data_IF_214762948012
#
_entry.id   IF_214762948012
#
_cell.length_a   1.000
_cell.length_b   1.000
_cell.length_c   1.000
_cell.angle_alpha   90.00
_cell.angle_beta   90.00
_cell.angle_gamma   90.00
#
_symmetry.space_group_name_H-M   'P 1'
#
loop_
_entity.id
_entity.type
_entity.pdbx_description
1 polymer ?
#
# COMPACT_ATOMS: atom_id res chain seq x y z
N UNK A 1 8.62 12.44 -7.60
CA UNK A 1 8.32 12.91 -6.38
C UNK A 1 8.71 14.80 -6.46
N UNK A 2 9.50 15.11 -7.39
CA UNK A 2 9.59 16.90 -7.64
C UNK A 2 8.38 17.29 -8.13
N UNK A 3 7.72 16.64 -9.93
CA UNK A 3 6.52 17.23 -10.15
C UNK A 3 5.30 16.87 -9.55
N UNK A 4 5.12 15.93 -8.53
CA UNK A 4 3.89 15.82 -7.39
C UNK A 4 4.03 16.99 -6.56
N UNK A 5 5.37 17.55 -5.77
CA UNK A 5 5.39 18.09 -4.31
C UNK A 5 4.79 19.44 -5.21
N UNK A 6 5.39 19.82 -6.81
CA UNK A 6 5.08 21.15 -7.79
C UNK A 6 3.51 21.30 -8.20
N UNK A 7 3.19 20.46 -8.24
CA UNK A 7 1.68 20.25 -8.33
C UNK A 7 0.53 20.30 -7.00
N UNK A 8 0.97 20.01 -6.10
CA UNK A 8 0.78 20.21 -5.13
C UNK A 8 0.99 21.91 -4.35
N UNK A 9 2.34 22.69 -4.77
CA UNK A 9 2.00 23.94 -4.34
C UNK A 9 1.81 24.53 -5.22
N UNK A 10 1.13 24.20 -6.25
CA UNK A 10 0.37 25.14 -7.58
C UNK A 10 -0.93 24.86 -6.93
N UNK A 11 -1.38 23.58 -6.65
CA UNK A 11 -2.72 23.62 -6.14
C UNK A 11 -3.15 24.43 -5.33
N UNK A 12 -1.85 24.20 -4.19
CA UNK A 12 -2.03 25.64 -3.03
C UNK A 12 -1.84 27.00 -3.30
N UNK A 13 -1.37 27.20 -4.36
CA UNK A 13 -1.24 28.64 -4.52
C UNK A 13 -2.65 29.15 -5.03
N UNK A 14 -3.13 28.37 -5.96
CA UNK A 14 -4.50 28.47 -6.64
C UNK A 14 -5.50 28.44 -5.22
N UNK A 15 -5.60 27.60 -4.46
CA UNK A 15 -6.30 27.73 -2.95
C UNK A 15 -6.45 28.99 -2.34
N UNK A 16 -5.02 29.62 -2.16
CA UNK A 16 -4.97 30.64 -1.78
C UNK A 16 -5.10 32.02 -2.19
N UNK A 17 -4.95 31.96 -4.09
CA UNK A 17 -5.09 33.10 -4.75
C UNK A 17 -6.99 33.16 -4.63
N UNK A 18 -7.51 31.91 -4.60
CA UNK A 18 -9.09 31.86 -4.67
C UNK A 18 -9.89 32.53 -3.42
N UNK A 19 -9.02 32.42 -2.03
CA UNK A 19 -9.60 32.59 -0.91
C UNK A 19 -9.05 34.50 -0.75
N UNK A 20 -7.84 35.00 -0.94
CA UNK A 20 -7.69 36.47 -1.51
C UNK A 20 -8.44 37.05 -2.37
N UNK A 21 -8.85 36.26 -3.46
CA UNK A 21 -10.07 37.00 -4.14
C UNK A 21 -11.43 36.90 -3.59
N UNK A 22 -11.54 35.76 -2.87
CA UNK A 22 -12.90 35.80 -2.12
C UNK A 22 -12.91 36.93 -1.17
N UNK A 23 -11.85 36.99 -0.58
CA UNK A 23 -11.86 37.86 0.57
C UNK A 23 -12.20 39.61 -0.01
N UNK A 24 -11.15 39.64 -0.80
CA UNK A 24 -11.17 41.18 -1.11
C UNK A 24 -12.58 41.10 -1.96
N UNK A 25 -13.06 40.54 -2.63
CA UNK A 25 -14.83 40.62 -3.10
C UNK A 25 -15.91 40.69 -1.73
N UNK A 26 -15.46 40.00 -0.83
CA UNK A 26 -16.39 40.44 0.20
C UNK A 26 -16.06 42.00 1.13
N UNK A 27 -14.29 41.93 0.86
CA UNK A 27 -14.57 43.57 1.65
C UNK A 27 -14.88 44.46 1.10
N UNK A 28 -14.73 44.43 -0.42
CA UNK A 28 -14.99 45.69 -1.52
C UNK A 28 -16.76 45.91 -1.47
N UNK A 29 -17.30 44.51 -1.48
CA UNK A 29 -18.82 44.77 -1.47
C UNK A 29 -19.56 45.39 -0.36
N UNK A 30 -18.42 45.21 0.98
CA UNK A 30 -19.36 45.76 1.95
C UNK A 30 -19.16 47.17 2.46
N UNK A 31 -17.53 47.76 1.66
CA UNK A 31 -17.40 49.63 1.67
C UNK A 31 -17.89 50.11 1.09
N UNK A 32 -18.06 49.58 -0.52
CA UNK A 32 -18.83 50.39 -1.68
C UNK A 32 -20.38 50.35 -1.82
N UNK A 33 -21.08 50.53 -0.99
CA UNK A 33 -22.60 50.79 -1.31
C UNK A 33 -22.61 52.18 -1.67
N UNK A 34 -23.04 52.03 -2.95
CA UNK A 34 -23.34 53.00 -4.30
C UNK A 34 -22.24 54.35 -4.57
N UNK A 35 -21.96 53.64 -5.84
CA UNK A 35 -21.51 54.63 -6.68
C UNK A 35 -20.83 53.95 -8.19
N UNK A 36 -21.62 54.65 -9.06
CA UNK A 36 -21.17 54.43 -10.73
C UNK A 36 -19.46 53.74 -10.86
N UNK A 37 -18.68 53.88 -10.09
CA UNK A 37 -17.66 53.52 -10.24
C UNK A 37 -17.73 51.78 -9.22
N UNK A 38 -18.38 51.77 -8.83
CA UNK A 38 -18.43 50.05 -8.53
C UNK A 38 -18.66 49.26 -9.41
N UNK A 39 -19.70 49.31 -9.95
CA UNK A 39 -19.92 48.46 -11.65
C UNK A 39 -18.83 48.71 -12.71
N UNK A 40 -18.25 49.88 -12.54
CA UNK A 40 -16.88 49.86 -13.60
C UNK A 40 -15.91 48.64 -13.05
N UNK A 41 -15.54 49.36 -12.01
CA UNK A 41 -14.48 47.93 -11.53
C UNK A 41 -14.85 46.82 -11.04
N UNK A 42 -15.76 46.42 -11.12
CA UNK A 42 -16.13 44.97 -11.16
C UNK A 42 -16.67 44.16 -12.11
N UNK A 43 -16.83 44.73 -13.25
CA UNK A 43 -17.02 44.53 -14.42
C UNK A 43 -15.21 44.56 -15.26
N UNK A 44 -14.90 45.56 -14.98
CA UNK A 44 -12.99 45.36 -15.25
C UNK A 44 -12.25 44.00 -14.43
N UNK A 45 -12.78 43.96 -13.16
CA UNK A 45 -11.71 42.98 -12.30
C UNK A 45 -12.84 41.30 -13.38
N UNK A 46 -13.69 41.09 -13.02
CA UNK A 46 -14.40 40.00 -13.98
C UNK A 46 -13.29 39.88 -15.07
N UNK A 47 -12.97 40.65 -16.13
CA UNK A 47 -12.62 40.52 -17.51
C UNK A 47 -11.57 40.25 -17.24
N UNK A 48 -10.57 40.68 -16.03
CA UNK A 48 -8.99 40.53 -15.72
C UNK A 48 -9.52 39.01 -15.02
N UNK A 49 -9.85 38.47 -14.05
CA UNK A 49 -10.43 37.16 -13.49
C UNK A 49 -10.65 35.99 -14.64
N UNK A 50 -11.46 36.35 -15.65
CA UNK A 50 -11.52 35.55 -16.85
C UNK A 50 -10.23 35.44 -17.42
N UNK A 51 -9.57 36.49 -18.15
CA UNK A 51 -8.75 36.39 -18.73
C UNK A 51 -7.53 35.42 -18.11
N UNK A 52 -7.49 36.13 -16.73
CA UNK A 52 -6.34 34.79 -16.39
C UNK A 52 -6.82 33.37 -15.85
N UNK A 53 -8.23 33.26 -16.07
CA UNK A 53 -8.90 31.43 -15.98
C UNK A 53 -8.25 31.10 -17.41
N UNK A 54 -8.24 32.32 -18.34
CA UNK A 54 -8.07 31.54 -19.90
C UNK A 54 -6.86 31.57 -20.05
N UNK A 55 -5.94 32.01 -19.76
CA UNK A 55 -4.35 32.19 -19.59
C UNK A 55 -4.10 30.74 -18.58
N UNK A 56 -4.64 30.57 -17.64
CA UNK A 56 -4.43 29.27 -17.06
C UNK A 56 -4.66 28.31 -17.45
N UNK A 57 -5.93 28.71 -18.27
CA UNK A 57 -6.67 27.05 -19.01
C UNK A 57 -5.83 26.56 -20.38
N UNK A 58 -5.56 27.76 -21.09
CA UNK A 58 -4.67 27.54 -22.03
C UNK A 58 -3.42 26.92 -21.85
N UNK A 59 -2.68 27.31 -20.82
CA UNK A 59 -1.88 26.49 -20.40
C UNK A 59 -1.52 25.47 -19.63
N UNK A 60 -2.57 25.15 -19.04
CA UNK A 60 -3.06 23.70 -18.56
C UNK A 60 -3.41 22.65 -19.63
N UNK A 61 -3.88 23.25 -21.14
CA UNK A 61 -4.04 22.42 -22.35
C UNK A 61 -2.97 22.59 -23.02
N UNK A 62 -2.21 23.17 -22.53
CA UNK A 62 -0.82 22.72 -23.58
C UNK A 62 0.09 21.87 -22.50
N UNK A 63 -0.08 21.51 -21.01
CA UNK A 63 0.59 20.79 -20.14
C UNK A 63 0.02 19.53 -20.31
N UNK A 64 -1.03 19.73 -20.41
CA UNK A 64 -2.11 17.80 -20.38
C UNK A 64 -1.37 17.20 -21.32
N UNK A 65 -0.42 17.33 -22.55
CA UNK A 65 -0.02 16.76 -23.84
C UNK A 65 1.57 16.60 -23.38
N UNK A 66 2.26 17.05 -22.34
CA UNK A 66 3.46 16.72 -22.23
C UNK A 66 3.82 15.77 -21.10
N UNK A 67 3.73 14.72 -21.36
CA UNK A 67 4.14 13.54 -20.17
C UNK A 67 5.51 13.03 -20.32
N UNK A 68 6.29 13.38 -19.83
CA UNK A 68 8.01 13.07 -19.88
C UNK A 68 8.49 11.85 -20.58
N UNK A 69 9.21 11.27 -21.32
CA UNK A 69 9.50 10.30 -22.12
C UNK A 69 9.07 9.26 -20.51
N UNK A 70 10.10 9.69 -19.25
CA UNK A 70 10.39 8.70 -18.27
C UNK A 70 8.89 8.16 -17.67
N UNK A 71 7.87 9.41 -17.47
CA UNK A 71 6.81 8.99 -16.85
C UNK A 71 6.15 7.99 -17.52
N UNK A 72 6.20 8.33 -18.99
CA UNK A 72 4.96 7.28 -19.64
C UNK A 72 5.82 5.74 -19.94
N UNK A 73 7.49 5.76 -20.09
CA UNK A 73 7.82 4.64 -19.64
C UNK A 73 7.83 3.89 -18.17
N UNK A 74 7.70 4.52 -17.16
CA UNK A 74 7.49 4.18 -15.95
C UNK A 74 6.29 4.01 -15.85
N UNK A 75 4.95 3.86 -16.48
CA UNK A 75 3.54 3.74 -16.83
C UNK A 75 3.92 2.18 -17.39
N UNK A 76 4.41 2.53 -18.88
CA UNK A 76 4.25 0.99 -19.13
C UNK A 76 5.11 -0.05 -18.37
N UNK A 77 5.84 0.10 -17.67
CA UNK A 77 6.80 -0.49 -17.11
C UNK A 77 6.03 -1.14 -15.57
N UNK A 78 5.31 0.07 -15.19
CA UNK A 78 4.14 -0.82 -14.09
C UNK A 78 2.82 -1.74 -14.45
N UNK A 79 2.50 -1.20 -15.97
CA UNK A 79 1.22 -1.73 -16.22
C UNK A 79 1.48 -3.42 -16.96
N UNK A 80 3.15 -3.44 -17.56
CA UNK A 80 3.77 -4.74 -18.05
C UNK A 80 4.47 -6.02 -16.55
N UNK A 81 4.43 -5.12 -15.73
CA UNK A 81 5.00 -5.89 -14.52
C UNK A 81 4.37 -5.95 -13.59
N UNK A 82 3.01 -5.48 -13.25
CA UNK A 82 1.88 -5.55 -12.45
C UNK A 82 1.68 -7.09 -12.15
N UNK A 83 1.28 -7.78 -11.13
CA UNK A 83 0.78 -8.97 -10.58
C UNK A 83 -0.12 -9.72 -11.22
N UNK A 84 -0.84 -8.68 -11.29
CA UNK A 84 -2.37 -9.35 -11.99
C UNK A 84 -1.91 -8.89 -13.78
N UNK A 85 -1.09 -8.56 -14.25
CA UNK A 85 -1.14 -8.77 -15.79
C UNK A 85 0.30 -9.44 -15.75
N UNK A 86 0.79 -10.28 -15.07
CA UNK A 86 2.30 -11.05 -15.30
C UNK A 86 2.17 -12.34 -14.62
N UNK A 87 0.85 -12.39 -14.18
CA UNK A 87 0.34 -13.54 -13.80
C UNK A 87 -0.73 -13.97 -13.90
N UNK A 88 -1.38 -14.59 -15.25
CA UNK A 88 -2.85 -14.64 -15.26
C UNK A 88 -3.64 -15.46 -14.71
N UNK A 89 -4.83 -15.89 -14.68
CA UNK A 89 -6.33 -16.47 -14.01
C UNK A 89 -5.97 -17.65 -14.76
N UNK A 90 -6.08 -18.89 -13.90
CA UNK A 90 -6.00 -20.28 -14.86
C UNK A 90 -7.21 -20.33 -16.23
N UNK A 91 -6.98 -21.44 -17.09
CA UNK A 91 -7.71 -21.41 -17.90
C UNK A 91 -9.27 -21.33 -17.55
N UNK A 92 -9.96 -20.58 -17.85
CA UNK A 92 -11.69 -21.05 -17.65
C UNK A 92 -11.80 -20.15 -16.41
N UNK A 93 -11.06 -19.59 -15.81
CA UNK A 93 -10.99 -18.42 -14.86
C UNK A 93 -10.95 -16.91 -15.23
N UNK A 94 -11.45 -15.81 -14.59
CA UNK A 94 -11.24 -14.30 -14.92
C UNK A 94 -10.51 -13.86 -13.13
N UNK A 95 -10.11 -13.15 -13.42
CA UNK A 95 -9.31 -12.55 -12.14
C UNK A 95 -10.34 -11.54 -11.91
N UNK A 96 -10.54 -11.13 -10.39
CA UNK A 96 -11.44 -10.16 -9.90
C UNK A 96 -11.26 -8.91 -10.00
N UNK A 97 -12.16 -8.65 -10.83
CA UNK A 97 -11.86 -6.69 -10.49
C UNK A 97 -11.63 -6.34 -9.09
N UNK A 98 -11.11 -5.11 -8.56
CA UNK A 98 -10.97 -4.48 -7.40
C UNK A 98 -11.25 -3.30 -7.37
N UNK A 99 -11.97 -2.75 -6.46
CA UNK A 99 -11.91 -1.25 -6.44
C UNK A 99 -10.28 -0.55 -6.54
N UNK A 100 -10.88 0.80 -7.43
CA UNK A 100 -9.61 1.78 -7.20
C UNK A 100 -9.29 2.62 -6.11
N UNK A 101 -8.36 2.06 -5.81
CA UNK A 101 -7.53 2.73 -4.06
C UNK A 101 -8.03 2.23 -2.71
N UNK A 102 -8.83 0.48 -2.77
CA UNK A 102 -8.59 -0.34 -1.96
C UNK A 102 -7.30 -1.10 -1.79
N UNK A 103 -7.17 -2.01 -0.76
CA UNK A 103 -6.01 -2.46 -0.29
C UNK A 103 -5.98 -3.73 -1.40
N UNK A 104 -6.98 -4.57 -2.12
CA UNK A 104 -7.20 -5.59 -3.09
C UNK A 104 -6.59 -5.01 -4.16
N UNK A 105 -6.66 -4.09 -4.93
CA UNK A 105 -6.46 -2.86 -5.58
C UNK A 105 -4.42 -2.88 -5.81
N UNK A 106 -4.16 -2.60 -4.67
CA UNK A 106 -2.40 -2.33 -4.30
C UNK A 106 -2.30 -3.68 -4.36
N UNK A 107 -2.31 -4.53 -3.99
CA UNK A 107 -2.10 -5.94 -3.65
C UNK A 107 -1.64 -6.35 -5.27
N UNK A 108 -2.89 -6.31 -5.97
CA UNK A 108 -3.10 -6.91 -7.55
C UNK A 108 -2.08 -6.25 -8.44
N UNK A 109 -1.75 -4.71 -8.02
CA UNK A 109 -0.69 -4.26 -9.15
C UNK A 109 0.80 -3.95 -7.98
N UNK A 110 0.84 -5.18 -7.33
CA UNK A 110 2.45 -4.95 -6.90
C UNK A 110 3.28 -5.40 -8.11
N UNK A 111 4.43 -4.94 -8.03
CA UNK A 111 5.35 -4.82 -9.22
C UNK A 111 6.26 -6.05 -9.03
N UNK A 112 6.36 -6.96 -10.11
CA UNK A 112 7.30 -7.94 -10.17
C UNK A 112 8.65 -7.84 -10.90
N UNK A 113 9.72 -8.07 -10.15
CA UNK A 113 10.63 -8.06 -10.50
C UNK A 113 11.00 -8.74 -12.01
N UNK A 114 12.10 -8.94 -12.74
CA UNK A 114 12.22 -9.48 -14.04
C UNK A 114 11.73 -11.35 -13.67
N UNK A 115 11.43 -11.76 -14.66
CA UNK A 115 11.59 -12.93 -14.69
C UNK A 115 12.52 -13.86 -14.69
N UNK A 116 12.94 -15.03 -13.65
CA UNK A 116 13.92 -15.78 -13.49
C UNK A 116 14.84 -15.08 -12.37
N UNK A 117 14.17 -13.86 -12.05
CA UNK A 117 14.97 -13.44 -10.49
C UNK A 117 14.89 -14.04 -9.70
N UNK A 118 16.02 -14.75 -9.12
CA UNK A 118 15.86 -15.51 -7.62
C UNK A 118 15.68 -14.75 -6.60
N UNK A 119 15.20 -14.70 -5.19
CA UNK A 119 14.78 -14.48 -4.18
C UNK A 119 16.14 -14.08 -3.39
N UNK A 120 15.96 -13.06 -3.13
CA UNK A 120 17.21 -12.82 -2.24
C UNK A 120 17.33 -12.26 -0.57
N UNK A 121 18.29 -12.66 0.31
CA UNK A 121 17.92 -12.70 1.51
C UNK A 121 18.49 -11.52 1.82
N UNK A 122 18.17 -10.78 3.50
CA UNK A 122 18.67 -9.42 3.97
C UNK A 122 20.30 -9.31 3.68
N UNK A 123 21.27 -10.04 3.40
CA UNK A 123 22.16 -10.29 3.55
C UNK A 123 23.32 -10.32 2.12
N UNK A 124 21.98 -10.14 1.08
CA UNK A 124 22.29 -10.11 -0.41
C UNK A 124 22.74 -11.52 -0.94
N UNK A 125 22.42 -12.67 0.17
CA UNK A 125 22.77 -14.20 -0.88
C UNK A 125 21.35 -14.47 -1.09
N UNK A 126 22.07 -15.23 -2.46
CA UNK A 126 20.53 -16.07 -3.04
C UNK A 126 19.89 -17.05 -2.09
N UNK A 127 18.37 -17.14 -2.50
CA UNK A 127 18.02 -18.43 -1.64
C UNK A 127 18.30 -20.01 -2.75
N UNK A 128 18.76 -20.44 -2.09
CA UNK A 128 19.10 -21.51 -3.05
C UNK A 128 17.65 -22.73 -3.16
N UNK A 129 16.42 -22.05 -2.99
CA UNK A 129 14.99 -22.92 -2.95
C UNK A 129 14.45 -23.05 -4.35
N UNK A 130 14.26 -24.17 -5.21
CA UNK A 130 14.10 -24.53 -6.35
C UNK A 130 12.23 -24.97 -6.24
N UNK A 131 11.35 -24.71 -6.71
CA UNK A 131 9.93 -24.83 -6.55
C UNK A 131 9.04 -23.91 -5.50
N UNK A 132 9.64 -23.21 -4.96
CA UNK A 132 9.19 -22.51 -3.78
C UNK A 132 8.31 -21.28 -4.43
N UNK A 133 8.65 -20.49 -5.24
CA UNK A 133 8.24 -19.03 -6.01
C UNK A 133 8.26 -19.56 -7.49
N UNK A 134 7.15 -18.64 -7.91
CA UNK A 134 7.25 -18.13 -9.41
C UNK A 134 7.83 -16.91 -9.63
N UNK A 135 7.70 -16.04 -8.54
CA UNK A 135 7.99 -14.66 -8.85
C UNK A 135 8.69 -13.78 -7.96
N UNK A 136 9.46 -13.09 -7.99
CA UNK A 136 9.65 -12.10 -7.14
C UNK A 136 9.44 -10.34 -7.00
N UNK A 137 8.12 -10.27 -5.85
CA UNK A 137 7.97 -8.81 -5.62
C UNK A 137 9.33 -8.09 -6.12
N UNK A 138 8.66 -7.05 -6.44
CA UNK A 138 9.93 -5.56 -6.58
C UNK A 138 9.49 -4.96 -5.02
N UNK A 139 10.60 -4.55 -4.21
CA UNK A 139 10.31 -3.91 -3.38
C UNK A 139 11.98 -3.72 -2.54
N UNK A 140 12.08 -2.96 -1.76
CA UNK A 140 12.91 -2.59 -0.44
C UNK A 140 13.41 -3.88 0.11
N UNK A 141 14.54 -4.59 0.86
CA UNK A 141 14.97 -5.05 1.72
C UNK A 141 16.51 -4.69 2.18
N UNK A 142 15.59 -4.62 3.93
CA UNK A 142 16.60 -3.96 4.56
C UNK A 142 17.88 -4.89 4.81
N UNK A 143 19.23 -3.84 5.22
CA UNK A 143 20.47 -5.40 5.25
C UNK A 143 20.17 -5.79 6.99
N UNK A 144 19.14 -6.08 7.35
CA UNK A 144 18.82 -6.74 8.61
C UNK A 144 17.46 -8.01 8.60
N UNK A 145 18.13 -8.52 9.69
CA UNK A 145 17.00 -9.38 9.60
C UNK A 145 15.70 -9.81 10.25
N UNK A 146 15.27 -8.54 10.10
CA UNK A 146 13.85 -7.94 10.66
C UNK A 146 12.75 -8.31 9.53
N UNK A 147 12.62 -7.87 8.43
CA UNK A 147 11.55 -8.48 7.48
C UNK A 147 11.38 -9.45 7.11
N UNK A 148 10.54 -10.31 8.18
CA UNK A 148 9.92 -11.59 7.96
C UNK A 148 8.83 -11.60 7.42
N UNK A 149 8.12 -12.90 7.73
CA UNK A 149 6.90 -13.16 7.27
C UNK A 149 5.86 -12.09 7.89
N UNK A 150 5.76 -12.01 8.56
CA UNK A 150 4.74 -11.41 9.25
C UNK A 150 4.93 -9.74 9.06
N UNK A 151 6.19 -9.14 8.92
CA UNK A 151 6.75 -7.74 8.57
C UNK A 151 6.39 -7.41 7.29
N UNK A 152 6.67 -8.69 6.12
CA UNK A 152 5.84 -8.02 4.83
C UNK A 152 4.72 -7.73 4.36
N UNK A 153 4.03 -8.33 5.59
CA UNK A 153 2.45 -8.35 5.62
C UNK A 153 2.18 -7.11 6.01
N UNK A 154 2.75 -6.41 7.25
CA UNK A 154 2.60 -5.20 8.16
C UNK A 154 2.89 -4.08 7.29
N UNK A 155 4.00 -4.38 6.36
CA UNK A 155 4.72 -3.65 5.44
C UNK A 155 3.40 -2.90 3.86
N UNK A 156 3.34 -4.32 3.35
CA UNK A 156 2.17 -3.99 2.73
C UNK A 156 0.82 -3.18 3.31
N UNK A 157 0.24 -3.68 4.23
CA UNK A 157 -0.64 -2.63 4.83
C UNK A 157 -0.03 -1.41 5.29
N UNK A 158 0.91 -1.32 5.93
CA UNK A 158 1.03 0.48 5.80
C UNK A 158 1.32 1.01 4.95
N UNK A 159 2.14 0.61 3.88
CA UNK A 159 2.45 1.03 2.66
C UNK A 159 1.44 1.48 1.60
N UNK A 160 0.36 0.68 1.80
CA UNK A 160 -1.33 1.33 1.38
C UNK A 160 -1.79 2.65 2.29
N UNK A 161 -1.66 1.99 3.44
CA UNK A 161 -2.18 3.43 4.62
C UNK A 161 -1.55 4.60 4.11
N UNK A 162 -0.37 4.34 4.03
CA UNK A 162 0.76 5.71 3.99
C UNK A 162 0.83 6.33 2.75
N UNK A 163 0.31 6.00 1.46
CA UNK A 163 -0.21 6.26 0.23
C UNK A 163 -0.94 7.00 -0.03
N UNK A 164 -1.92 6.51 1.08
CA UNK A 164 -3.72 7.13 0.86
C UNK A 164 -3.42 8.65 1.66
N UNK A 165 -2.26 8.59 2.89
CA UNK A 165 -2.02 9.69 3.66
C UNK A 165 -3.45 9.42 4.88
N UNK A 166 -3.75 7.84 5.34
CA UNK A 166 -4.24 7.25 6.81
C UNK A 166 -3.47 7.06 7.37
N UNK A 167 -2.16 7.94 8.05
CA UNK A 167 -1.61 7.65 8.91
C UNK A 167 -2.30 7.52 10.37
N UNK A 168 -3.46 7.89 10.60
CA UNK A 168 -4.21 7.86 11.94
C UNK A 168 -4.72 6.03 11.90
N UNK A 169 -4.48 5.15 10.50
CA UNK A 169 -4.61 4.03 11.01
C UNK A 169 -3.37 3.07 10.54
N UNK A 170 -2.77 3.56 10.85
CA UNK A 170 -1.22 2.65 10.43
C UNK A 170 -0.88 2.92 12.07
N UNK A 171 -1.40 1.58 12.69
CA UNK A 171 -1.23 1.30 13.98
C UNK A 171 -0.90 -0.50 13.64
N UNK A 172 0.33 -0.83 15.03
CA UNK A 172 0.20 -2.48 14.97
C UNK A 172 0.85 -3.17 16.79
N UNK A 173 0.41 -4.11 17.25
CA UNK A 173 0.95 -4.00 18.36
C UNK A 173 2.02 -4.67 18.63
N UNK A 174 2.87 -4.46 19.27
CA UNK A 174 3.86 -5.24 19.92
C UNK A 174 3.79 -6.54 20.31
N UNK A 175 4.68 -7.65 20.12
CA UNK A 175 4.22 -9.18 20.96
C UNK A 175 3.46 -8.75 22.91
N UNK A 176 3.86 -7.72 23.89
CA UNK A 176 3.99 -7.51 24.56
C UNK A 176 2.42 -6.76 24.89
N UNK A 177 1.82 -6.41 23.99
CA UNK A 177 0.65 -5.68 23.61
C UNK A 177 0.37 -4.13 23.41
N UNK A 178 1.97 -3.46 23.51
CA UNK A 178 1.80 -2.25 23.10
C UNK A 178 1.45 -1.58 21.73
N UNK A 179 0.36 -0.96 21.50
CA UNK A 179 0.05 -0.35 20.44
C UNK A 179 1.40 0.43 19.77
N UNK A 180 1.45 0.18 18.80
CA UNK A 180 2.42 0.98 18.07
C UNK A 180 1.97 2.39 16.87
N UNK A 181 1.17 3.38 17.35
CA UNK A 181 0.75 4.03 16.71
C UNK A 181 1.65 5.03 15.72
N UNK A 182 1.54 4.89 14.64
CA UNK A 182 2.08 6.21 13.74
C UNK A 182 1.40 7.61 13.64
N UNK A 183 0.38 7.68 14.04
CA UNK A 183 -0.06 9.53 14.93
C UNK A 183 0.91 9.86 15.88
N UNK A 184 1.48 9.20 16.30
CA UNK A 184 2.38 9.46 17.64
C UNK A 184 3.70 9.64 17.08
N UNK A 185 3.62 8.61 16.57
CA UNK A 185 5.29 8.89 15.76
C UNK A 185 5.92 9.85 14.60
N UNK A 186 4.43 10.22 13.61
CA UNK A 186 4.82 11.53 13.26
C UNK A 186 4.72 12.51 13.79
N UNK A 187 4.17 12.90 15.25
CA UNK A 187 4.33 13.91 16.13
C UNK A 187 5.93 14.20 16.55
N UNK A 188 6.91 13.45 16.19
CA UNK A 188 8.12 13.31 16.51
C UNK A 188 8.44 12.57 17.92
N UNK A 189 7.01 11.73 18.53
CA UNK A 189 7.41 10.97 19.27
C UNK A 189 8.26 9.76 19.15
N UNK A 190 9.03 8.92 20.30
CA UNK A 190 9.86 7.71 19.92
C UNK A 190 9.34 6.77 20.81
N UNK A 191 9.43 5.60 20.76
CA UNK A 191 9.10 3.79 21.65
C UNK A 191 10.45 3.98 22.01
N UNK A 192 9.95 4.19 23.64
CA UNK A 192 11.10 3.86 24.50
C UNK A 192 11.05 2.70 25.32
N UNK A 193 11.71 1.34 25.22
CA UNK A 193 11.46 0.17 25.36
C UNK A 193 12.35 -0.31 26.64
N UNK A 194 11.90 -0.42 27.57
CA UNK A 194 12.43 -1.21 28.97
C UNK A 194 12.38 -2.50 29.27
N UNK A 195 13.09 -3.47 29.36
CA UNK A 195 12.24 -5.03 29.70
C UNK A 195 10.88 -4.90 28.62
N UNK A 196 10.25 -5.55 29.08
CA UNK A 196 8.60 -5.83 28.73
C UNK A 196 7.56 -4.56 28.65
N UNK A 197 8.51 -3.05 28.75
CA UNK A 197 7.33 -2.09 28.98
C UNK A 197 7.80 -1.45 27.69
N UNK A 198 6.62 -0.68 27.62
CA UNK A 198 6.79 0.19 26.13
C UNK A 198 5.87 1.74 27.10
N UNK A 199 6.81 2.82 26.65
CA UNK A 199 6.05 4.38 26.70
C UNK A 199 6.98 4.82 25.41
N UNK A 200 5.56 6.52 24.94
CA UNK A 200 5.95 7.12 24.21
C UNK A 200 6.49 8.22 24.86
N UNK A 201 8.00 8.71 24.19
CA UNK A 201 8.74 9.14 24.51
C UNK A 201 8.98 10.41 23.54
N UNK A 202 9.07 12.00 24.11
CA UNK A 202 9.31 13.01 23.04
C UNK A 202 10.51 13.37 22.82
N UNK A 203 10.86 13.24 21.50
CA UNK A 203 12.13 13.10 21.13
C UNK A 203 12.45 13.57 19.88
N UNK A 204 12.11 13.81 18.51
CA UNK A 204 12.23 14.72 17.59
C UNK A 204 10.93 15.63 17.01
N UNK A 205 11.34 16.48 16.38
CA UNK A 205 10.25 17.44 15.69
C UNK A 205 9.86 16.48 14.70
N UNK A 206 7.83 16.84 14.69
CA UNK A 206 6.86 16.42 13.68
C UNK A 206 7.30 15.89 12.69
N UNK A 207 7.47 15.23 11.76
CA UNK A 207 7.18 14.75 10.74
C UNK A 207 7.02 13.46 10.05
N UNK A 208 6.34 13.50 8.51
CA UNK A 208 5.94 12.43 8.03
C UNK A 208 6.29 11.99 6.87
N UNK A 209 7.93 11.99 6.33
CA UNK A 209 8.53 12.02 5.61
C UNK A 209 8.60 9.89 5.19
N UNK A 210 9.04 9.85 4.35
CA UNK A 210 8.91 8.78 3.62
C UNK A 210 10.14 8.23 4.69
N UNK A 211 11.31 8.35 5.01
CA UNK A 211 12.61 8.21 5.73
C UNK A 211 11.58 7.66 7.30
N UNK A 212 11.14 9.28 7.47
CA UNK A 212 10.59 8.77 9.32
C UNK A 212 9.79 7.36 9.10
N UNK A 213 8.77 7.46 8.18
CA UNK A 213 7.95 5.87 7.82
C UNK A 213 8.68 4.49 8.08
N UNK A 214 9.67 4.76 7.27
CA UNK A 214 10.65 3.68 7.33
C UNK A 214 11.01 2.83 8.27
N UNK A 215 11.60 4.17 8.97
CA UNK A 215 12.16 4.13 11.28
C UNK A 215 10.85 3.42 12.10
N UNK A 216 9.69 4.10 11.64
CA UNK A 216 8.51 3.24 12.19
C UNK A 216 8.52 2.02 11.70
N UNK A 217 8.60 1.50 10.70
CA UNK A 217 8.60 0.00 10.35
C UNK A 217 9.93 -0.60 11.33
N UNK A 218 11.01 -0.10 10.60
CA UNK A 218 11.92 -1.27 11.28
C UNK A 218 11.52 -1.49 12.99
N UNK A 219 11.00 -0.31 14.13
CA UNK A 219 10.89 -0.40 15.41
C UNK A 219 9.31 -1.32 15.61
N UNK A 220 8.60 -1.52 14.91
CA UNK A 220 7.63 -2.35 14.53
C UNK A 220 8.39 -3.69 14.47
N UNK A 221 9.19 -4.04 13.19
CA UNK A 221 9.36 -5.45 13.15
C UNK A 221 10.43 -5.94 14.17
N UNK A 222 11.08 -5.01 14.86
CA UNK A 222 11.62 -5.56 16.51
C UNK A 222 11.27 -5.66 17.19
N UNK A 223 9.68 -5.54 17.02
CA UNK A 223 9.08 -6.17 18.31
C UNK A 223 7.43 -6.50 18.42
N UNK A 224 6.84 -6.56 16.91
CA UNK A 224 5.98 -7.34 16.35
C UNK A 224 6.37 -8.56 15.48
N UNK A 225 5.29 -9.16 15.65
CA UNK A 225 5.17 -10.75 14.70
C UNK A 225 4.01 -11.56 14.56
N UNK A 226 3.94 -12.61 14.39
CA UNK A 226 2.94 -13.47 13.74
C UNK A 226 2.34 -13.28 15.30
N UNK A 227 2.65 -13.43 16.61
CA UNK A 227 1.74 -13.90 17.45
C UNK A 227 1.00 -12.48 17.99
N UNK A 228 1.62 -11.43 17.63
CA UNK A 228 0.53 -10.07 18.22
C UNK A 228 -0.06 -9.86 16.83
N UNK A 229 0.57 -9.97 15.12
CA UNK A 229 -0.32 -9.85 14.10
C UNK A 229 -1.72 -10.66 14.01
N UNK A 230 -1.61 -12.24 14.39
CA UNK A 230 -2.62 -13.06 14.99
C UNK A 230 -3.79 -12.38 15.42
N UNK A 231 -3.09 -11.82 16.76
CA UNK A 231 -4.12 -11.66 17.66
C UNK A 231 -5.02 -9.91 17.25
N UNK A 232 -4.66 -9.35 16.10
CA UNK A 232 -4.96 -7.94 15.55
C UNK A 232 -6.09 -8.23 14.67
N UNK A 233 -5.69 -9.50 14.03
CA UNK A 233 -6.70 -10.08 12.63
C UNK A 233 -7.98 -10.49 13.13
N UNK A 234 -9.18 -10.48 12.36
CA UNK A 234 -10.29 -10.82 12.52
C UNK A 234 -10.31 -12.51 11.98
N UNK A 235 -11.08 -13.31 12.38
CA UNK A 235 -10.91 -14.62 11.62
C UNK A 235 -12.24 -14.10 10.45
N UNK A 236 -11.96 -15.08 9.50
CA UNK A 236 -12.77 -15.01 7.89
C UNK A 236 -13.43 -17.02 7.79
N UNK A 237 -13.84 -16.87 6.71
CA UNK A 237 -13.95 -18.46 6.17
C UNK A 237 -13.27 -18.40 4.83
N UNK A 238 -12.95 -19.44 4.92
CA UNK A 238 -12.01 -20.32 3.68
C UNK A 238 -13.06 -19.84 2.21
N UNK A 239 -14.37 -20.01 2.27
CA UNK A 239 -15.33 -19.98 1.50
C UNK A 239 -15.42 -19.00 0.86
N UNK A 240 -15.57 -17.47 1.65
CA UNK A 240 -15.21 -16.03 1.05
C UNK A 240 -13.75 -15.72 1.00
N UNK A 241 -12.76 -16.49 0.98
CA UNK A 241 -11.55 -16.09 0.92
C UNK A 241 -11.28 -14.83 -0.06
N UNK A 242 -11.13 -13.84 0.07
CA UNK A 242 -10.89 -12.65 -0.31
C UNK A 242 -8.94 -12.15 -0.21
N UNK A 243 -8.67 -11.35 -1.80
CA UNK A 243 -7.33 -10.41 -2.10
C UNK A 243 -7.20 -9.41 -0.48
N UNK A 244 -6.49 -9.59 0.30
CA UNK A 244 -5.94 -9.36 1.62
C UNK A 244 -6.14 -9.82 2.88
N UNK A 245 -6.67 -11.45 2.48
CA UNK A 245 -6.83 -12.01 3.59
C UNK A 245 -5.53 -13.14 3.50
N UNK A 246 -5.15 -12.80 4.97
CA UNK A 246 -4.04 -13.48 6.17
C UNK A 246 -4.32 -15.32 6.27
N UNK A 247 -3.50 -15.84 5.41
CA UNK A 247 -3.40 -17.23 5.99
C UNK A 247 -1.95 -17.23 7.56
N UNK A 248 -2.42 -17.45 8.93
CA UNK A 248 -1.54 -17.37 9.69
C UNK A 248 -1.33 -17.44 11.09
N UNK A 249 -0.40 -18.07 11.40
CA UNK A 249 -0.28 -19.26 12.87
C UNK A 249 0.43 -18.78 13.64
N UNK A 250 0.23 -18.17 14.51
CA UNK A 250 1.27 -17.40 15.58
C UNK A 250 1.95 -18.15 16.76
N UNK A 251 3.24 -18.07 16.87
CA UNK A 251 4.45 -18.86 17.31
C UNK A 251 5.75 -18.64 17.41
N UNK A 252 6.09 -19.48 17.59
CA UNK A 252 7.69 -19.93 17.59
C UNK A 252 8.19 -21.06 17.64
N UNK A 253 8.42 -21.37 16.36
CA UNK A 253 8.31 -20.97 15.32
C UNK A 253 6.66 -20.85 14.37
N UNK A 254 6.47 -19.58 14.37
CA UNK A 254 5.13 -19.30 13.39
C UNK A 254 5.57 -18.79 11.93
N UNK A 255 3.87 -18.59 11.25
CA UNK A 255 3.94 -17.91 9.87
C UNK A 255 3.11 -17.61 9.31
N UNK A 256 3.75 -16.79 8.30
CA UNK A 256 2.12 -16.07 8.04
C UNK A 256 2.04 -15.80 6.32
N UNK A 257 1.54 -15.85 5.20
CA UNK A 257 1.49 -15.11 3.92
C UNK A 257 0.01 -14.53 3.69
N UNK A 258 0.10 -13.86 2.34
CA UNK A 258 -1.37 -12.86 2.35
C UNK A 258 -1.81 -13.32 0.63
N UNK A 259 -3.50 -13.10 0.31
CA UNK A 259 -3.73 -13.35 -1.02
C UNK A 259 -3.37 -12.15 -1.88
N UNK A 260 -2.44 -12.32 -2.87
CA UNK A 260 -2.25 -10.95 -3.54
C UNK A 260 -3.13 -11.15 -4.86
N UNK A 261 -3.43 -11.74 -5.24
CA UNK A 261 -4.38 -12.27 -6.30
C UNK A 261 -5.58 -13.40 -5.92
N UNK A 262 -6.98 -12.89 -6.82
CA UNK A 262 -7.90 -13.94 -6.96
C UNK A 262 -8.33 -13.77 -8.26
N UNK A 263 -9.02 -15.35 -8.82
CA UNK A 263 -10.10 -15.38 -9.69
C UNK A 263 -11.20 -16.27 -9.45
N UNK A 264 -12.24 -16.40 -10.27
CA UNK A 264 -13.11 -16.91 -10.26
C UNK A 264 -13.46 -17.53 -11.56
N UNK A 265 -14.16 -19.22 -11.48
CA UNK A 265 -14.29 -19.59 -12.72
C UNK A 265 -16.00 -19.04 -12.92
N UNK A 266 -16.55 -18.51 -13.78
CA UNK A 266 -17.74 -17.95 -14.26
C UNK A 266 -18.52 -19.16 -14.15
N UNK A 267 -18.03 -19.95 -14.76
CA UNK A 267 -18.92 -21.45 -14.66
C UNK A 267 -19.89 -22.21 -13.70
N UNK A 268 -18.73 -22.21 -12.63
CA UNK A 268 -18.99 -23.07 -11.55
C UNK A 268 -19.42 -22.35 -10.14
N UNK A 269 -18.55 -20.77 -10.32
CA UNK A 269 -18.05 -20.28 -8.89
C UNK A 269 -16.56 -20.80 -8.07
N UNK A 270 -15.82 -21.57 -8.94
CA UNK A 270 -14.56 -21.92 -8.17
C UNK A 270 -13.47 -20.98 -8.39
N UNK A 271 -12.89 -20.88 -7.12
CA UNK A 271 -11.79 -19.84 -6.60
C UNK A 271 -10.67 -20.36 -6.53
N UNK A 272 -9.46 -19.43 -7.30
CA UNK A 272 -8.63 -19.51 -6.99
C UNK A 272 -7.70 -18.33 -6.47
N UNK A 273 -7.03 -18.52 -6.11
CA UNK A 273 -5.64 -17.73 -5.34
C UNK A 273 -4.63 -17.64 -5.23
N UNK A 274 -3.48 -16.54 -5.17
CA UNK A 274 -2.40 -16.24 -5.30
C UNK A 274 -1.70 -16.25 -3.87
N UNK A 275 -0.81 -16.89 -3.47
CA UNK A 275 -0.46 -15.98 -1.94
C UNK A 275 1.24 -15.38 -1.91
N UNK A 276 1.36 -14.50 -1.32
CA UNK A 276 2.57 -14.07 -1.17
C UNK A 276 3.47 -14.21 0.23
N UNK A 277 4.72 -14.86 0.36
CA UNK A 277 5.16 -14.67 1.33
C UNK A 277 6.86 -13.66 1.18
N UNK A 278 7.57 -13.28 2.59
CA UNK A 278 8.96 -13.09 2.75
C UNK A 278 8.67 -14.37 4.01
N UNK A 279 9.71 -14.85 4.79
CA UNK A 279 10.20 -16.58 5.20
C UNK A 279 11.50 -15.56 6.38
N UNK A 280 11.98 -16.63 7.17
CA UNK A 280 13.14 -16.33 7.91
C UNK A 280 13.94 -17.68 7.78
N UNK A 281 15.30 -16.79 7.23
CA UNK A 281 16.04 -15.38 7.35
C UNK A 281 15.20 -14.52 7.08
N UNK A 282 14.98 -12.85 6.85
CA UNK A 282 14.24 -11.95 6.35
C UNK A 282 15.09 -11.83 4.81
N UNK A 283 14.17 -11.50 3.56
CA UNK A 283 14.01 -12.34 2.56
C UNK A 283 13.31 -11.46 1.55
N UNK A 284 12.95 -11.53 0.26
CA UNK A 284 12.26 -10.53 -0.55
C UNK A 284 10.75 -11.50 -0.86
N UNK A 285 10.13 -10.34 -0.65
CA UNK A 285 8.51 -11.05 -1.06
C UNK A 285 8.32 -11.62 -2.03
N UNK A 286 8.05 -13.04 -2.19
CA UNK A 286 7.44 -14.02 -3.22
C UNK A 286 6.40 -14.77 -3.61
N UNK A 287 6.12 -14.79 -4.39
CA UNK A 287 4.97 -14.88 -5.27
C UNK A 287 4.90 -16.74 -4.97
N UNK A 288 3.87 -17.24 -4.20
CA UNK A 288 4.16 -19.34 -4.28
C UNK A 288 3.67 -19.52 -5.51
N UNK A 289 4.53 -21.16 -5.49
CA UNK A 289 3.96 -21.95 -6.09
C UNK A 289 3.37 -22.44 -5.88
N UNK A 290 1.93 -23.23 -6.06
CA UNK A 290 0.96 -25.00 -5.48
C UNK A 290 2.23 -25.75 -5.28
N UNK A 291 2.53 -26.28 -4.27
CA UNK A 291 3.07 -27.72 -4.80
C UNK A 291 1.97 -28.70 -5.22
N UNK A 292 0.55 -28.52 -5.32
CA UNK A 292 -0.12 -29.49 -5.87
C UNK A 292 -0.57 -29.08 -7.30
N UNK A 293 0.05 -28.28 -8.12
CA UNK A 293 0.17 -28.13 -9.48
C UNK A 293 1.39 -28.01 -9.94
N UNK A 294 1.39 -28.14 -11.49
CA UNK A 294 3.12 -28.17 -12.12
C UNK A 294 3.61 -26.39 -12.66
N UNK A 295 4.18 -26.36 -11.41
CA UNK A 295 4.40 -24.72 -11.23
C UNK A 295 3.49 -23.76 -11.21
N UNK A 296 2.20 -23.60 -11.50
CA UNK A 296 1.47 -22.69 -11.42
C UNK A 296 1.31 -22.24 -9.40
N UNK A 297 1.07 -21.06 -9.51
CA UNK A 297 1.21 -19.90 -8.35
C UNK A 297 -0.63 -20.05 -7.73
N UNK A 298 -1.58 -21.17 -8.22
CA UNK A 298 -2.85 -20.52 -8.18
C UNK A 298 -3.19 -21.76 -7.23
N UNK A 299 -3.99 -21.41 -6.08
CA UNK A 299 -4.84 -22.45 -5.52
C UNK A 299 -5.83 -22.39 -5.44
N UNK A 300 -6.53 -23.41 -5.55
CA UNK A 300 -8.21 -23.79 -5.93
C UNK A 300 -8.65 -24.00 -4.03
N UNK A 301 -9.45 -22.47 -4.14
CA UNK A 301 -10.20 -23.24 -2.89
C UNK A 301 -11.95 -23.61 -3.02
N UNK A 302 -12.15 -23.97 -2.03
CA UNK A 302 -13.74 -24.10 -1.96
C UNK A 302 -13.94 -24.18 -0.23
N UNK A 303 -15.35 -24.69 0.41
CA UNK A 303 -16.00 -24.41 1.49
C UNK A 303 -15.20 -25.73 1.95
N UNK A 304 -14.90 -27.01 1.20
CA UNK A 304 -14.45 -28.23 2.02
C UNK A 304 -12.66 -27.93 1.92
N UNK A 305 -12.01 -27.07 1.60
CA UNK A 305 -10.80 -26.63 2.39
C UNK A 305 -10.69 -26.87 3.44
N UNK A 306 -9.48 -28.21 4.11
CA UNK A 306 -9.73 -28.15 5.49
C UNK A 306 -8.21 -28.01 5.62
N UNK A 307 -7.29 -27.59 4.65
CA UNK A 307 -5.78 -28.04 4.95
C UNK A 307 -5.16 -26.96 3.64
N UNK A 308 -4.35 -25.70 3.26
CA UNK A 308 -3.80 -25.40 2.53
C UNK A 308 -2.17 -25.97 2.74
N UNK A 309 -1.68 -26.52 1.63
CA UNK A 309 -0.43 -27.10 1.69
C UNK A 309 0.78 -25.57 0.77
N UNK A 310 1.79 -25.37 1.13
CA UNK A 310 2.09 -24.32 0.77
C UNK A 310 3.87 -24.64 0.42
N UNK A 311 4.63 -24.67 -0.43
CA UNK A 311 5.88 -25.03 0.12
C UNK A 311 6.96 -25.07 0.88
N UNK A 312 6.83 -24.14 1.96
CA UNK A 312 7.35 -24.27 3.07
C UNK A 312 6.53 -24.21 4.10
N UNK A 313 4.82 -24.21 4.23
CA UNK A 313 4.37 -24.23 5.62
C UNK A 313 3.04 -24.90 5.25
N UNK A 314 2.34 -25.42 6.22
CA UNK A 314 0.92 -26.00 6.07
C UNK A 314 -0.11 -24.96 7.12
N UNK A 315 -1.07 -24.72 6.19
CA UNK A 315 -1.88 -23.98 7.47
C UNK A 315 -3.27 -24.84 7.26
N UNK A 316 -4.24 -24.50 8.18
CA UNK A 316 -5.48 -24.86 8.52
C UNK A 316 -6.31 -24.10 8.16
N UNK A 317 -7.66 -24.21 7.45
CA UNK A 317 -8.75 -23.22 6.71
C UNK A 317 -8.92 -22.38 8.25
N UNK A 318 -9.27 -23.06 9.37
CA UNK A 318 -9.24 -21.71 10.06
C UNK A 318 -8.08 -20.86 10.91
N UNK A 319 -6.91 -20.66 10.09
CA UNK A 319 -6.13 -19.76 10.14
C UNK A 319 -5.95 -18.95 9.30
N UNK A 320 -7.01 -18.61 8.48
CA UNK A 320 -7.50 -17.52 7.67
C UNK A 320 -8.05 -16.61 8.09
N UNK A 321 -7.73 -15.44 8.24
CA UNK A 321 -7.59 -13.85 8.60
C UNK A 321 -7.90 -12.79 7.97
N UNK A 322 -8.46 -11.99 7.66
CA UNK A 322 -8.45 -10.32 7.81
C UNK A 322 -8.28 -9.33 8.51
N UNK A 323 -7.50 -8.14 8.19
CA UNK A 323 -8.03 -6.85 8.76
C UNK A 323 -9.16 -6.44 8.80
N UNK A 324 -9.36 -5.55 10.44
CA UNK A 324 -10.59 -5.50 10.88
C UNK A 324 -10.46 -4.14 9.87
N UNK A 325 -11.69 -3.86 9.23
CA UNK A 325 -12.28 -2.58 8.61
C UNK A 325 -11.90 -0.91 9.05
#
# INVERSE_FOLDING_TARGET
MIVLKQLCEIVFLIKSLFQIAHSLYSYIGNKLKSSSYTVYYMIHFNNIFLLLICLIGTSFSSYSQYIPPDIEEMRQLHETNALKNRIPAPDGFKTVETPYHSFQNHLQNLLLKPEGTKVKYYDGRTKPAEGVYVAVVHGPIDNKDLHQCADAIIRLRAEFLYLLGRYDKINFNFTNGFNAEFSQWIQGKRIHVEGNRCKWVQSTTPSHDFNVFSQYLEIVYMYAGTRSLEKELVPTDIASIEIGDILIQGGSPGHAIIVVNKAINPENNETAVCFAQSYMPAQELQILVNPESDNSPWYFMDKNTTTIQTPEWTFKARDLKKFPE
#
